data_IF_628833249733
#
_entry.id   IF_628833249733
#
_cell.length_a   1.000
_cell.length_b   1.000
_cell.length_c   1.000
_cell.angle_alpha   90.00
_cell.angle_beta   90.00
_cell.angle_gamma   90.00
#
_symmetry.space_group_name_H-M   'P 1'
#
loop_
_entity.id
_entity.type
_entity.pdbx_description
1 polymer ?
#
# COMPACT_ATOMS: atom_id res chain seq x y z
N UNK A 1 -13.41 -13.90 -23.40
CA UNK A 1 -13.21 -12.49 -23.31
C UNK A 1 -13.50 -12.02 -21.68
N UNK A 2 -14.72 -12.71 -21.24
CA UNK A 2 -15.52 -12.64 -20.03
C UNK A 2 -14.53 -12.62 -18.71
N UNK A 3 -13.80 -14.27 -18.80
CA UNK A 3 -12.59 -14.41 -18.00
C UNK A 3 -11.43 -13.34 -17.64
N UNK A 4 -11.33 -12.45 -18.79
CA UNK A 4 -10.58 -11.26 -18.54
C UNK A 4 -10.66 -10.37 -17.76
N UNK A 5 -12.34 -10.10 -18.07
CA UNK A 5 -12.70 -8.62 -17.13
C UNK A 5 -12.95 -9.33 -15.67
N UNK A 6 -13.01 -10.42 -15.62
CA UNK A 6 -13.39 -10.86 -14.14
C UNK A 6 -12.18 -10.64 -13.36
N UNK A 7 -10.52 -11.25 -13.78
CA UNK A 7 -9.64 -11.23 -13.40
C UNK A 7 -8.95 -9.61 -12.98
N UNK A 8 -9.44 -8.77 -13.67
CA UNK A 8 -9.25 -7.40 -13.73
C UNK A 8 -10.00 -6.65 -12.46
N UNK A 9 -11.41 -7.75 -12.22
CA UNK A 9 -12.01 -6.83 -11.36
C UNK A 9 -11.70 -7.78 -9.91
N UNK A 10 -11.47 -8.46 -9.74
CA UNK A 10 -10.71 -9.48 -8.58
C UNK A 10 -9.37 -8.60 -8.38
N UNK A 11 -8.67 -8.65 -9.16
CA UNK A 11 -7.71 -7.95 -8.89
C UNK A 11 -7.38 -6.50 -8.26
N UNK A 12 -8.68 -5.37 -8.81
CA UNK A 12 -9.04 -4.48 -8.14
C UNK A 12 -9.46 -4.40 -6.80
N UNK A 13 -10.38 -5.31 -6.74
CA UNK A 13 -10.55 -5.47 -5.19
C UNK A 13 -9.87 -6.35 -4.21
N UNK A 14 -8.96 -7.05 -4.59
CA UNK A 14 -8.16 -7.37 -3.68
C UNK A 14 -6.99 -5.83 -3.31
N UNK A 15 -6.34 -5.39 -4.08
CA UNK A 15 -5.77 -4.64 -4.04
C UNK A 15 -6.42 -3.36 -3.35
N UNK A 16 -7.92 -2.73 -3.56
CA UNK A 16 -8.67 -1.94 -2.94
C UNK A 16 -8.62 -2.43 -1.65
N UNK A 17 -8.91 -3.45 -1.04
CA UNK A 17 -9.29 -4.19 -0.14
C UNK A 17 -8.36 -3.99 1.21
N UNK A 18 -6.91 -3.96 0.78
CA UNK A 18 -5.77 -3.86 1.08
C UNK A 18 -5.34 -2.77 1.55
N UNK A 19 -5.33 -1.62 0.90
CA UNK A 19 -5.28 -0.18 0.98
C UNK A 19 -6.36 0.30 2.11
N UNK A 20 -7.54 0.52 1.84
CA UNK A 20 -8.60 1.04 2.59
C UNK A 20 -7.95 0.03 4.09
N UNK A 21 -8.15 -0.92 4.45
CA UNK A 21 -7.85 -1.63 5.39
C UNK A 21 -6.76 -1.11 6.10
N UNK A 22 -5.71 -1.54 5.10
CA UNK A 22 -4.40 -0.26 5.87
C UNK A 22 -4.32 1.09 6.72
N UNK A 23 -5.10 1.82 5.80
CA UNK A 23 -5.89 3.24 5.83
C UNK A 23 -6.20 3.14 7.25
N UNK A 24 -7.54 2.73 7.01
CA UNK A 24 -8.10 2.34 8.60
C UNK A 24 -7.60 2.42 9.70
N UNK A 25 -6.74 1.20 9.42
CA UNK A 25 -5.89 0.61 10.76
C UNK A 25 -4.83 1.73 10.93
N UNK A 26 -4.19 2.46 10.21
CA UNK A 26 -3.08 3.48 10.57
C UNK A 26 -3.99 4.89 11.25
N UNK A 27 -5.26 4.92 11.44
CA UNK A 27 -6.01 5.65 12.13
C UNK A 27 -7.01 5.44 13.19
N UNK A 28 -6.84 3.95 13.04
CA UNK A 28 -7.84 3.29 14.62
C UNK A 28 -6.95 2.69 15.57
N UNK A 29 -5.52 2.08 15.06
CA UNK A 29 -4.83 1.69 16.02
C UNK A 29 -3.88 2.22 16.17
N UNK A 30 -3.63 2.65 18.36
CA UNK A 30 -2.73 3.05 18.73
C UNK A 30 -1.79 2.42 18.95
N UNK A 31 -1.23 1.04 18.47
CA UNK A 31 0.00 0.45 18.13
C UNK A 31 0.64 0.54 17.18
N UNK A 32 -0.15 0.65 15.33
CA UNK A 32 0.43 1.14 14.41
C UNK A 32 0.84 2.71 14.67
N UNK A 33 -0.18 3.52 15.05
CA UNK A 33 0.32 4.63 15.38
C UNK A 33 1.35 5.19 16.10
N UNK A 34 1.97 4.29 17.28
CA UNK A 34 3.06 4.60 18.23
C UNK A 34 4.12 4.11 16.87
N UNK A 35 4.07 3.28 16.30
CA UNK A 35 4.74 2.18 15.18
C UNK A 35 5.87 3.64 14.35
N UNK A 36 4.67 4.27 13.87
CA UNK A 36 5.09 5.16 13.03
C UNK A 36 5.57 6.13 13.53
N UNK A 37 5.19 6.56 14.69
CA UNK A 37 6.28 8.00 15.51
C UNK A 37 7.39 7.61 15.68
N UNK A 38 7.75 5.76 16.20
CA UNK A 38 8.83 5.75 16.12
C UNK A 38 9.75 5.52 14.62
N UNK A 39 9.44 5.74 13.86
CA UNK A 39 10.29 5.63 12.18
C UNK A 39 10.94 7.22 12.31
N UNK A 40 10.96 7.97 13.18
CA UNK A 40 12.36 9.14 12.73
C UNK A 40 11.78 10.13 11.80
N UNK A 41 10.62 9.92 11.28
CA UNK A 41 10.07 11.15 10.42
C UNK A 41 9.76 12.05 11.06
N UNK A 42 9.91 13.30 10.03
CA UNK A 42 9.46 14.98 10.49
C UNK A 42 8.12 14.86 10.56
N UNK A 43 7.40 15.45 11.51
CA UNK A 43 5.73 15.23 12.16
C UNK A 43 5.38 13.88 11.55
N UNK A 44 5.64 13.12 12.51
CA UNK A 44 5.16 11.32 11.95
C UNK A 44 3.86 11.42 12.36
N UNK A 45 2.88 12.11 13.22
CA UNK A 45 1.18 12.20 13.30
C UNK A 45 1.04 12.69 11.72
N UNK A 46 1.52 14.04 11.28
CA UNK A 46 0.75 14.45 10.08
C UNK A 46 1.04 13.33 8.99
N UNK A 47 1.97 13.12 8.90
CA UNK A 47 2.47 12.26 7.88
C UNK A 47 1.61 10.92 7.88
N UNK A 48 1.56 10.52 9.28
CA UNK A 48 0.60 9.12 9.44
C UNK A 48 -1.05 9.40 8.68
N UNK A 49 -1.44 10.48 8.92
CA UNK A 49 -2.96 10.64 8.79
C UNK A 49 -2.99 11.05 7.55
N UNK A 50 -1.97 11.78 6.66
CA UNK A 50 -1.52 11.63 4.93
C UNK A 50 -1.58 10.80 3.98
N UNK A 51 -0.80 9.41 4.75
CA UNK A 51 -0.86 8.49 4.20
C UNK A 51 -1.90 7.95 4.77
N UNK A 52 -2.88 7.70 5.35
CA UNK A 52 -3.85 6.78 5.60
C UNK A 52 -4.47 7.23 4.95
N UNK A 53 -5.45 8.65 4.60
CA UNK A 53 -6.26 9.23 3.79
C UNK A 53 -6.08 9.08 2.58
N UNK A 54 -4.55 9.25 2.02
CA UNK A 54 -4.39 8.55 0.42
C UNK A 54 -4.48 7.29 0.29
N UNK A 55 -4.30 6.09 1.39
CA UNK A 55 -4.55 4.93 1.09
C UNK A 55 -5.72 4.93 1.07
N UNK A 56 -6.78 5.27 1.65
CA UNK A 56 -8.57 5.00 1.46
C UNK A 56 -8.87 5.50 0.54
N UNK A 57 -8.26 6.76 0.04
CA UNK A 57 -9.07 7.77 -1.44
C UNK A 57 -8.59 7.44 -2.75
N UNK A 58 -7.57 6.73 -2.23
CA UNK A 58 -6.85 5.91 -3.87
C UNK A 58 -7.44 4.36 -3.69
N UNK A 59 -7.65 3.61 -3.08
CA UNK A 59 -8.00 2.54 -2.79
C UNK A 59 -9.62 2.46 -3.05
N UNK A 60 -9.73 3.37 -2.69
CA UNK A 60 -11.72 3.92 -3.64
C UNK A 60 -11.65 3.76 -4.41
N UNK A 61 -10.94 4.67 -5.15
CA UNK A 61 -10.85 5.23 -6.69
C UNK A 61 -10.57 3.85 -7.16
N UNK A 62 -9.64 3.26 -6.83
CA UNK A 62 -8.86 1.74 -7.96
C UNK A 62 -10.78 0.93 -7.95
N UNK A 63 -11.53 0.91 -6.85
CA UNK A 63 -12.65 0.09 -6.37
C UNK A 63 -13.87 0.15 -7.42
N UNK A 64 -13.91 1.65 -7.60
CA UNK A 64 -14.54 2.50 -8.60
C UNK A 64 -14.36 2.28 -9.73
N UNK A 65 -12.62 1.73 -10.43
CA UNK A 65 -12.60 2.14 -11.45
C UNK A 65 -12.77 3.83 -11.85
N UNK A 66 -12.53 4.46 -11.13
CA UNK A 66 -12.62 6.11 -10.96
C UNK A 66 -11.08 6.40 -11.03
N UNK A 67 -10.23 7.05 -12.65
CA UNK A 67 -8.61 7.36 -12.24
C UNK A 67 -8.07 6.64 -11.68
N UNK A 68 -8.19 4.98 -12.04
CA UNK A 68 -7.37 4.30 -11.32
C UNK A 68 -5.88 4.21 -11.72
N UNK A 69 -5.09 4.34 -12.90
CA UNK A 69 -3.73 5.47 -13.30
C UNK A 69 -3.40 6.16 -12.28
N UNK A 70 -4.46 7.28 -12.01
CA UNK A 70 -3.92 8.28 -10.98
C UNK A 70 -3.40 7.71 -9.59
N UNK A 71 -4.36 7.25 -9.18
CA UNK A 71 -4.17 6.53 -7.71
C UNK A 71 -3.18 5.10 -7.90
N UNK A 72 -3.54 4.72 -8.71
CA UNK A 72 -1.85 3.67 -8.54
C UNK A 72 -0.65 4.64 -8.27
N UNK A 73 -0.09 5.86 -8.98
CA UNK A 73 1.41 6.26 -9.13
C UNK A 73 0.95 6.42 -7.44
N UNK A 74 0.52 7.67 -6.26
CA UNK A 74 0.93 7.82 -5.19
C UNK A 74 0.93 6.23 -3.99
N UNK A 75 0.20 5.12 -4.92
CA UNK A 75 0.40 4.12 -3.47
C UNK A 75 1.68 3.36 -3.69
N UNK A 76 1.96 3.23 -5.24
CA UNK A 76 3.59 2.89 -5.19
C UNK A 76 4.51 3.83 -4.54
N UNK A 77 4.08 4.68 -4.61
CA UNK A 77 5.34 6.03 -3.88
C UNK A 77 5.14 5.49 -1.62
N UNK A 78 4.05 4.97 -1.54
CA UNK A 78 3.85 4.74 -0.03
C UNK A 78 4.25 2.92 -0.18
N UNK A 79 4.18 2.42 -0.84
CA UNK A 79 4.54 0.85 -0.80
C UNK A 79 6.50 0.89 -0.68
N UNK A 80 6.52 1.91 -1.50
CA UNK A 80 8.48 2.41 -1.65
C UNK A 80 8.88 2.87 -0.50
N UNK A 81 8.46 3.50 0.04
CA UNK A 81 8.48 4.56 1.71
C UNK A 81 8.27 3.54 2.47
N UNK A 82 7.19 2.66 2.57
CA UNK A 82 7.18 1.64 3.50
C UNK A 82 8.06 0.20 3.73
N UNK A 83 8.68 -0.08 2.60
CA UNK A 83 9.57 -0.94 2.17
C UNK A 83 10.83 0.08 2.79
N UNK A 84 11.41 1.41 2.07
CA UNK A 84 12.55 1.94 2.88
C UNK A 84 12.72 1.87 4.15
N UNK A 85 11.58 2.23 5.06
CA UNK A 85 11.72 2.96 6.25
C UNK A 85 11.21 1.75 7.50
N UNK A 86 10.53 0.79 7.30
CA UNK A 86 9.91 -0.30 8.14
C UNK A 86 10.69 -1.36 8.10
N UNK A 87 11.47 -2.05 6.61
CA UNK A 87 12.38 -3.22 6.32
C UNK A 87 13.73 -2.87 5.66
N UNK A 88 14.34 -1.88 5.52
CA UNK A 88 15.77 -1.90 5.56
C UNK A 88 16.72 -2.40 6.89
N UNK A 89 15.97 -1.46 8.07
CA UNK A 89 16.85 -2.28 9.14
C UNK A 89 16.62 -3.56 9.85
N UNK A 90 15.53 -4.53 8.82
CA UNK A 90 15.20 -5.83 9.30
C UNK A 90 16.85 -6.24 8.22
N UNK A 91 16.87 -5.98 7.33
CA UNK A 91 18.37 -6.29 6.79
C UNK A 91 19.51 -6.77 6.92
N UNK A 92 19.48 -6.40 8.58
CA UNK A 92 20.81 -6.61 9.45
C UNK A 92 20.60 -8.00 9.94
N UNK A 93 19.20 -7.89 9.49
CA UNK A 93 19.06 -9.61 10.15
C UNK A 93 19.14 -10.67 9.78
N UNK A 94 19.20 -10.20 7.96
CA UNK A 94 19.76 -11.59 7.52
C UNK A 94 18.42 -11.56 6.49
N UNK A 95 18.65 -11.93 5.07
CA UNK A 95 17.99 -11.60 3.95
C UNK A 95 16.58 -12.84 4.15
N UNK A 96 16.62 -13.76 4.75
CA UNK A 96 14.80 -14.58 4.88
C UNK A 96 14.06 -13.45 5.71
N UNK A 97 14.51 -13.48 6.75
CA UNK A 97 13.76 -12.63 7.60
C UNK A 97 12.56 -11.41 6.96
N UNK A 98 14.17 -10.27 6.16
CA UNK A 98 13.37 -9.38 5.38
C UNK A 98 12.57 -9.68 4.29
N UNK A 99 12.77 -10.52 3.47
CA UNK A 99 11.94 -11.25 2.37
C UNK A 99 10.65 -11.84 3.22
N UNK A 100 10.76 -12.53 4.33
CA UNK A 100 9.44 -12.65 4.72
C UNK A 100 8.52 -11.93 5.46
N UNK A 101 8.71 -10.58 5.80
CA UNK A 101 8.80 -9.40 6.34
C UNK A 101 7.68 -8.47 5.22
N UNK A 102 8.75 -8.49 4.07
CA UNK A 102 8.11 -7.35 3.01
C UNK A 102 7.31 -8.09 2.17
N UNK A 103 7.10 -9.35 2.16
CA UNK A 103 6.05 -10.13 1.25
C UNK A 103 5.24 -9.51 0.93
N UNK A 104 4.39 -9.08 1.98
CA UNK A 104 2.99 -8.24 1.71
C UNK A 104 3.18 -6.91 0.41
N UNK A 105 4.06 -5.91 1.48
CA UNK A 105 4.64 -4.83 0.29
C UNK A 105 4.87 -5.29 -0.93
N UNK A 106 6.04 -6.18 -1.41
CA UNK A 106 6.67 -6.50 -2.75
C UNK A 106 4.81 -7.10 -3.24
N UNK A 107 4.64 -8.37 -3.08
CA UNK A 107 3.01 -8.24 -3.78
C UNK A 107 2.05 -7.06 -4.20
N UNK A 108 1.85 -6.68 -3.30
CA UNK A 108 1.61 -5.21 -3.37
C UNK A 108 1.73 -4.11 -4.44
N UNK A 109 3.25 -3.95 -4.59
CA UNK A 109 4.05 -3.66 -5.59
C UNK A 109 3.95 -4.26 -7.16
N UNK A 110 3.81 -5.15 -7.03
CA UNK A 110 3.93 -5.89 -8.52
C UNK A 110 2.38 -6.19 -8.65
N UNK A 111 1.04 -6.40 -8.01
CA UNK A 111 -0.01 -5.72 -8.50
C UNK A 111 -0.76 -4.65 -8.80
N UNK A 112 0.05 -3.42 -8.24
CA UNK A 112 -0.04 -2.15 -8.64
C UNK A 112 0.59 -1.83 -9.74
N UNK A 113 1.59 -2.35 -10.17
CA UNK A 113 2.28 -2.19 -11.39
C UNK A 113 1.84 -2.82 -12.92
N UNK A 114 1.07 -4.10 -12.51
CA UNK A 114 0.23 -4.62 -13.43
C UNK A 114 -1.03 -3.91 -13.62
N UNK A 115 -1.69 -3.40 -12.52
CA UNK A 115 -3.00 -2.56 -12.81
C UNK A 115 -2.58 -1.19 -13.58
N UNK A 116 -1.44 -0.85 -13.47
CA UNK A 116 -0.86 0.76 -13.78
C UNK A 116 -0.89 0.30 -15.19
N UNK A 117 -0.11 -0.98 -15.74
CA UNK A 117 -0.32 -1.02 -17.10
C UNK A 117 -1.76 -1.50 -17.83
N UNK A 118 -2.12 -2.05 -17.15
CA UNK A 118 -3.75 -2.69 -18.44
C UNK A 118 -4.59 -1.92 -17.83
N UNK A 119 -4.87 -0.36 -17.01
CA UNK A 119 -6.04 0.57 -16.84
C UNK A 119 -5.30 1.07 -18.20
N UNK A 120 -5.75 1.06 -19.45
CA UNK A 120 -6.11 1.77 -20.38
C UNK A 120 -7.78 2.31 -20.93
#
# INVERSE_FOLDING_TARGET
MKHSVLTMSLLRYSISYVFIVSGFMKLISAEIGNAFVNLGLPYPELLMHVVAFLEIICGVLILFNRSAKSAVIPLIGIMITAIILTKMPALDSGFMPFAFDARLDVIMLVLLFILYRQST
#
